data_IF_958098141656
#
_entry.id   IF_958098141656
#
_cell.length_a   1.000
_cell.length_b   1.000
_cell.length_c   1.000
_cell.angle_alpha   90.00
_cell.angle_beta   90.00
_cell.angle_gamma   90.00
#
_symmetry.space_group_name_H-M   'P 1'
#
loop_
_entity.id
_entity.type
_entity.pdbx_description
1 polymer ?
#
# COMPACT_ATOMS: atom_id res chain seq x y z
N UNK A 1 -3.15 13.63 1.51
CA UNK A 1 -2.50 12.70 2.73
C UNK A 1 -3.62 12.94 3.58
N UNK A 2 -4.59 11.91 3.82
CA UNK A 2 -5.82 12.24 5.14
C UNK A 2 -5.47 12.35 6.54
N UNK A 3 -4.29 11.67 7.51
CA UNK A 3 -4.00 11.79 8.44
C UNK A 3 -2.56 11.62 8.51
N UNK A 4 -1.99 12.44 9.95
CA UNK A 4 -0.09 12.24 10.43
C UNK A 4 -0.67 11.85 11.64
N UNK A 5 0.14 10.96 12.15
CA UNK A 5 0.48 10.57 13.63
C UNK A 5 1.70 11.41 14.17
N UNK A 6 2.02 12.13 14.91
CA UNK A 6 3.36 12.65 15.52
C UNK A 6 4.01 12.13 16.66
N UNK A 7 5.33 12.52 17.28
CA UNK A 7 5.81 12.64 18.37
C UNK A 7 5.60 13.98 19.22
N UNK A 8 5.76 14.13 20.36
CA UNK A 8 5.51 15.12 21.56
C UNK A 8 6.50 16.42 20.20
N UNK A 9 7.73 16.18 19.50
CA UNK A 9 8.43 16.91 18.64
C UNK A 9 8.01 17.39 17.78
N UNK A 10 6.47 17.20 17.05
CA UNK A 10 6.10 16.87 16.22
C UNK A 10 6.54 16.79 14.66
N UNK A 11 7.37 15.38 14.81
CA UNK A 11 7.55 14.67 13.70
C UNK A 11 6.86 13.54 13.10
N UNK A 12 6.72 13.75 12.07
CA UNK A 12 5.96 12.87 11.26
C UNK A 12 6.48 10.92 11.80
N UNK A 13 5.41 10.42 12.44
CA UNK A 13 5.62 8.62 12.46
C UNK A 13 4.84 7.82 11.58
N UNK A 14 3.82 8.40 11.66
CA UNK A 14 3.12 7.86 10.41
C UNK A 14 2.19 8.73 9.55
N UNK A 15 2.38 7.85 8.36
CA UNK A 15 1.34 8.40 7.23
C UNK A 15 0.44 7.42 7.03
N UNK A 16 -1.05 8.16 7.14
CA UNK A 16 -2.05 7.10 6.65
C UNK A 16 -3.36 7.73 5.40
N UNK A 17 -3.62 6.89 4.29
CA UNK A 17 -4.19 7.61 3.96
C UNK A 17 -5.22 6.46 3.17
N UNK A 18 -6.47 7.53 3.11
CA UNK A 18 -7.60 6.28 2.58
C UNK A 18 -8.10 6.60 1.59
N UNK A 19 -8.59 5.39 0.35
CA UNK A 19 -8.95 5.83 -1.34
C UNK A 19 -10.04 4.96 -0.96
N UNK A 20 -10.89 5.46 -2.00
CA UNK A 20 -12.62 4.53 -2.15
C UNK A 20 -12.15 4.81 -3.99
N UNK A 21 -12.44 3.42 -4.68
CA UNK A 21 -12.42 3.45 -6.12
C UNK A 21 -13.54 2.59 -6.32
N UNK A 22 -14.92 2.86 -6.83
CA UNK A 22 -15.59 2.26 -7.96
C UNK A 22 -15.26 1.28 -8.89
N UNK A 23 -14.35 2.20 -9.81
CA UNK A 23 -14.30 1.44 -11.22
C UNK A 23 -12.95 1.88 -11.34
N UNK A 24 -11.99 0.57 -11.57
CA UNK A 24 -10.71 0.28 -11.94
C UNK A 24 -10.05 1.38 -13.16
N UNK A 25 -10.46 2.22 -13.47
CA UNK A 25 -10.29 3.06 -14.16
C UNK A 25 -9.34 4.04 -13.87
N UNK A 26 -8.96 4.26 -12.79
CA UNK A 26 -8.33 5.04 -11.90
C UNK A 26 -7.54 4.71 -11.29
N UNK A 27 -7.53 2.67 -10.65
CA UNK A 27 -6.26 2.45 -10.25
C UNK A 27 -4.93 3.31 -10.44
N UNK A 28 -4.78 2.89 -11.57
CA UNK A 28 -3.49 2.95 -11.58
C UNK A 28 -2.70 4.64 -11.07
N UNK A 29 -3.31 5.39 -11.60
CA UNK A 29 -3.18 6.78 -11.50
C UNK A 29 -3.25 7.11 -9.67
N UNK A 30 -4.47 6.53 -9.04
CA UNK A 30 -4.38 6.81 -7.49
C UNK A 30 -3.80 6.52 -6.80
N UNK A 31 -2.87 4.87 -7.23
CA UNK A 31 -1.97 4.32 -6.56
C UNK A 31 -0.63 4.67 -6.70
N UNK A 32 -0.51 5.48 -7.78
CA UNK A 32 0.68 6.09 -8.34
C UNK A 32 0.89 7.65 -7.91
N UNK A 33 0.01 8.37 -7.58
CA UNK A 33 -0.12 9.17 -6.53
C UNK A 33 0.25 8.89 -5.03
N UNK A 34 -0.09 7.91 -4.21
CA UNK A 34 0.40 7.14 -3.08
C UNK A 34 1.68 6.94 -3.24
N UNK A 35 2.00 6.36 -4.09
CA UNK A 35 3.57 6.11 -3.88
C UNK A 35 4.67 6.64 -4.09
N UNK A 36 4.04 8.42 -5.03
CA UNK A 36 4.73 9.43 -4.83
C UNK A 36 4.83 10.13 -4.05
N UNK A 37 3.68 10.41 -3.26
CA UNK A 37 3.54 11.19 -2.33
C UNK A 37 4.26 10.88 -0.79
N UNK A 38 3.60 9.67 -1.02
CA UNK A 38 4.36 8.80 0.55
C UNK A 38 5.60 8.68 0.48
N UNK A 39 6.25 8.28 -0.51
CA UNK A 39 7.95 8.56 -0.61
C UNK A 39 8.95 9.72 -0.42
N UNK A 40 7.89 10.46 -1.05
CA UNK A 40 8.68 11.68 -1.26
C UNK A 40 8.70 12.56 0.22
N UNK A 41 7.78 12.35 0.91
CA UNK A 41 7.56 12.79 2.59
C UNK A 41 8.77 12.05 2.98
N UNK A 42 8.29 10.44 3.14
CA UNK A 42 9.32 9.64 3.78
C UNK A 42 11.13 9.82 3.58
N UNK A 43 11.29 10.41 2.46
CA UNK A 43 12.74 10.67 1.85
C UNK A 43 12.80 12.27 2.88
N UNK A 44 11.97 13.50 3.25
CA UNK A 44 12.03 14.46 3.68
C UNK A 44 12.43 14.21 5.22
N UNK A 45 11.67 13.43 5.48
CA UNK A 45 11.38 13.08 6.93
C UNK A 45 11.81 11.41 7.84
N UNK A 46 12.57 11.22 8.05
CA UNK A 46 13.36 10.25 8.83
C UNK A 46 13.20 9.28 10.06
N UNK A 47 12.17 10.18 10.44
CA UNK A 47 11.06 10.20 11.64
C UNK A 47 10.07 9.07 11.42
N UNK A 48 9.51 9.03 10.19
CA UNK A 48 8.65 7.91 9.22
C UNK A 48 8.75 6.90 9.52
N UNK A 49 8.57 5.90 10.28
CA UNK A 49 8.27 4.70 10.61
C UNK A 49 7.49 3.67 9.67
N UNK A 50 6.60 4.04 9.41
CA UNK A 50 5.49 3.41 8.50
C UNK A 50 4.64 4.47 7.50
N UNK A 51 4.17 4.05 6.48
CA UNK A 51 2.85 4.26 5.46
C UNK A 51 2.23 3.05 5.43
N UNK A 52 0.67 3.63 5.94
CA UNK A 52 -0.37 3.00 6.12
C UNK A 52 -1.46 3.78 4.88
N UNK A 53 -1.90 2.91 4.20
CA UNK A 53 -2.80 3.07 3.10
C UNK A 53 -4.30 2.05 3.12
N UNK A 54 -5.45 2.72 3.66
CA UNK A 54 -6.58 1.84 3.88
C UNK A 54 -7.46 2.38 1.92
N UNK A 55 -7.69 1.21 1.67
CA UNK A 55 -8.55 0.78 0.02
C UNK A 55 -9.44 0.53 0.13
N UNK A 56 -10.76 0.79 -0.22
CA UNK A 56 -12.07 0.52 -0.09
C UNK A 56 -12.67 0.45 -2.14
N UNK A 57 -12.80 -0.44 -2.00
CA UNK A 57 -13.87 -1.17 -3.57
C UNK A 57 -12.62 -1.66 -4.52
N UNK A 58 -12.78 -1.07 -5.60
CA UNK A 58 -11.96 -2.07 -6.87
C UNK A 58 -10.71 -1.86 -7.21
N UNK A 59 -9.81 -2.52 -6.06
CA UNK A 59 -8.63 -2.36 -6.82
C UNK A 59 -7.66 -3.46 -7.19
N UNK A 60 -7.00 -3.00 -8.41
CA UNK A 60 -6.29 -4.47 -9.39
C UNK A 60 -5.04 -4.96 -8.58
N UNK A 61 -5.10 -5.65 -8.71
CA UNK A 61 -3.74 -6.88 -8.21
C UNK A 61 -2.51 -6.06 -8.60
N UNK A 62 -2.18 -5.55 -10.33
CA UNK A 62 -1.62 -4.89 -10.38
C UNK A 62 -0.43 -3.29 -9.68
N UNK A 63 -2.37 -2.77 -9.23
CA UNK A 63 -1.61 -1.29 -8.21
C UNK A 63 -1.69 -1.66 -6.79
N UNK A 64 -2.43 -3.12 -6.54
CA UNK A 64 -1.54 -3.18 -5.11
C UNK A 64 -0.10 -3.45 -5.33
N UNK A 65 0.63 -4.16 -6.28
CA UNK A 65 1.70 -4.77 -6.29
C UNK A 65 2.91 -3.55 -6.68
N UNK A 66 2.19 -2.15 -7.25
CA UNK A 66 3.00 -1.31 -6.87
C UNK A 66 2.95 -0.53 -5.67
N UNK A 67 1.79 -0.50 -5.61
CA UNK A 67 2.27 0.27 -4.03
C UNK A 67 2.54 -0.92 -2.61
N UNK A 68 2.45 -1.94 -2.63
CA UNK A 68 3.35 -2.96 -1.51
C UNK A 68 5.18 -2.55 -2.09
N UNK A 69 5.07 -2.65 -3.47
CA UNK A 69 6.64 -2.08 -3.64
C UNK A 69 7.18 -1.26 -3.37
N UNK A 70 6.65 -0.09 -2.90
CA UNK A 70 7.10 1.29 -2.74
C UNK A 70 6.88 1.47 -0.46
N UNK A 71 6.97 -0.17 0.09
CA UNK A 71 6.51 -0.10 1.33
C UNK A 71 5.41 0.79 1.51
N UNK A 72 4.66 0.36 1.12
CA UNK A 72 2.81 0.99 1.64
C UNK A 72 2.30 -1.09 2.09
N UNK A 73 2.02 -0.28 3.42
CA UNK A 73 1.06 -0.94 4.38
C UNK A 73 -0.06 -1.25 3.46
N UNK A 74 -0.37 -1.64 3.08
CA UNK A 74 -2.06 -1.89 2.55
C UNK A 74 -3.22 -2.78 3.29
N UNK A 75 -4.17 -1.99 3.72
CA UNK A 75 -5.36 -2.18 4.18
C UNK A 75 -6.60 -2.29 3.14
N UNK A 76 -7.72 -3.22 3.14
CA UNK A 76 -8.50 -3.54 1.66
C UNK A 76 -10.19 -3.84 1.97
N UNK A 77 -10.61 -2.90 2.20
CA UNK A 77 -11.85 -3.22 2.22
C UNK A 77 -12.70 -3.54 0.71
N UNK A 78 -12.72 -4.82 0.30
CA UNK A 78 -13.11 -4.99 -1.49
C UNK A 78 -14.46 -4.70 -1.65
N UNK A 79 -14.36 -4.61 -2.67
CA UNK A 79 -16.15 -3.65 -3.41
C UNK A 79 -17.03 -5.06 -3.03
N UNK A 80 -16.92 -5.86 -3.10
CA UNK A 80 -17.79 -6.77 -3.17
C UNK A 80 -18.52 -7.23 -1.59
N UNK A 81 -17.80 -6.92 -0.58
CA UNK A 81 -18.05 -7.14 0.55
C UNK A 81 -19.04 -5.53 1.23
N UNK A 82 -18.85 -4.38 0.28
CA UNK A 82 -19.12 -3.05 0.45
C UNK A 82 -20.72 -3.42 -0.03
N UNK A 83 -20.96 -4.04 -0.87
CA UNK A 83 -22.29 -4.06 -1.96
C UNK A 83 -22.94 -5.14 -1.09
N UNK A 84 -22.52 -6.41 -0.71
CA UNK A 84 -22.90 -7.18 -0.01
C UNK A 84 -23.84 -6.93 1.44
N UNK A 85 -22.80 -5.63 2.41
CA UNK A 85 -22.92 -4.96 3.27
C UNK A 85 -24.72 -4.06 2.95
N UNK A 86 -24.29 -2.95 2.40
CA UNK A 86 -25.18 -2.16 1.92
C UNK A 86 -26.53 -3.14 1.24
N UNK A 87 -26.36 -3.63 0.70
CA UNK A 87 -27.64 -4.36 0.50
C UNK A 87 -28.69 -5.50 1.67
N UNK A 88 -27.77 -5.55 2.44
CA UNK A 88 -28.28 -5.52 3.64
C UNK A 88 -29.60 -4.71 4.58
N UNK A 89 -29.54 -3.68 3.89
CA UNK A 89 -30.21 -2.52 4.40
C UNK A 89 -31.02 -1.89 3.13
N UNK A 90 -30.89 -3.00 2.01
CA UNK A 90 -32.34 -2.75 0.59
C UNK A 90 -31.26 -1.69 -0.12
N UNK A 91 -29.87 -1.11 -0.17
CA UNK A 91 -29.08 -0.72 -0.76
C UNK A 91 -28.08 -1.47 -1.71
N UNK A 92 -29.00 -0.87 -2.87
CA UNK A 92 -28.04 -1.99 -4.18
C UNK A 92 -27.11 -1.45 -4.86
N UNK A 93 -25.84 -1.38 -4.58
CA UNK A 93 -24.70 -0.54 -5.00
C UNK A 93 -23.98 -0.86 -6.30
N UNK A 94 -23.86 -2.27 -6.29
CA UNK A 94 -23.65 -3.14 -7.61
C UNK A 94 -24.22 -2.65 -8.80
N UNK A 95 -24.60 -1.20 -8.98
CA UNK A 95 -25.47 -0.89 -10.26
C UNK A 95 -23.84 -0.82 -11.80
N UNK A 96 -24.63 -0.88 -12.55
CA UNK A 96 -23.58 -0.25 -13.89
C UNK A 96 -23.84 1.12 -13.85
N UNK A 97 -22.38 1.66 -14.85
CA UNK A 97 -22.25 3.62 -14.55
C UNK A 97 -23.10 3.82 -15.53
N UNK A 98 -24.38 3.18 -16.23
CA UNK A 98 -25.76 3.72 -17.21
C UNK A 98 -26.95 3.40 -16.41
N UNK A 99 -27.04 3.10 -15.13
CA UNK A 99 -27.67 2.64 -14.42
C UNK A 99 -28.54 3.99 -13.48
N UNK A 100 -28.32 4.95 -13.77
CA UNK A 100 -28.80 6.34 -12.47
C UNK A 100 -30.16 6.15 -12.17
N UNK A 101 -31.00 5.35 -12.42
CA UNK A 101 -31.89 5.62 -11.68
C UNK A 101 -32.08 4.61 -10.35
N UNK A 102 -31.39 3.13 -10.41
CA UNK A 102 -30.79 2.41 -9.42
C UNK A 102 -29.45 3.21 -8.75
N UNK A 103 -28.67 3.78 -8.93
CA UNK A 103 -27.94 5.10 -8.62
C UNK A 103 -28.90 5.85 -7.61
N UNK A 104 -29.94 7.03 -7.97
CA UNK A 104 -30.67 7.54 -7.32
C UNK A 104 -31.57 6.90 -6.31
N UNK A 105 -32.21 5.98 -6.65
CA UNK A 105 -32.93 5.42 -5.42
C UNK A 105 -32.04 4.83 -4.25
N UNK A 106 -31.51 4.17 -4.67
CA UNK A 106 -30.00 3.68 -3.36
C UNK A 106 -29.56 5.14 -2.83
N UNK A 107 -29.28 6.16 -3.34
CA UNK A 107 -28.78 7.25 -2.52
C UNK A 107 -30.09 7.80 -1.72
N UNK A 108 -31.19 7.75 -2.39
CA UNK A 108 -32.12 7.98 -1.80
C UNK A 108 -32.80 7.38 -0.56
N UNK A 109 -32.68 5.68 -0.66
CA UNK A 109 -32.40 5.15 1.06
C UNK A 109 -31.44 5.39 1.93
N UNK A 110 -29.96 5.55 1.39
CA UNK A 110 -28.73 5.43 2.05
C UNK A 110 -28.62 7.10 3.12
N UNK A 111 -29.77 7.58 2.16
CA UNK A 111 -29.95 9.20 3.16
C UNK A 111 -30.81 9.24 4.38
N UNK A 112 -32.25 8.59 3.80
CA UNK A 112 -32.82 8.28 4.51
C UNK A 112 -32.58 6.97 5.96
N UNK A 113 -31.28 6.89 5.89
CA UNK A 113 -30.98 6.30 7.00
C UNK A 113 -30.51 7.13 8.60
N UNK A 114 -30.73 7.06 9.69
CA UNK A 114 -30.08 7.68 10.67
C UNK A 114 -28.79 7.96 11.04
N UNK A 115 -28.34 8.38 11.36
CA UNK A 115 -26.85 8.80 11.67
C UNK A 115 -26.26 7.22 12.76
N UNK A 116 -27.11 6.80 13.52
CA UNK A 116 -26.74 5.49 14.20
C UNK A 116 -27.16 4.04 13.17
N UNK A 117 -27.65 4.46 12.16
CA UNK A 117 -27.40 3.66 10.88
C UNK A 117 -26.14 3.47 10.05
N UNK A 118 -25.78 4.96 9.74
CA UNK A 118 -24.81 5.00 8.88
C UNK A 118 -23.36 4.64 10.03
N UNK A 119 -23.73 4.59 11.02
CA UNK A 119 -22.32 4.72 11.91
C UNK A 119 -22.02 3.04 12.14
N UNK A 120 -22.87 2.13 12.33
CA UNK A 120 -23.15 0.97 12.20
C UNK A 120 -22.83 0.34 10.95
N UNK A 121 -23.47 1.10 9.75
CA UNK A 121 -22.50 0.24 8.38
C UNK A 121 -21.35 0.65 8.01
N UNK A 122 -20.56 1.90 8.76
CA UNK A 122 -19.46 2.16 8.64
C UNK A 122 -18.22 1.38 9.47
N UNK A 123 -19.06 0.59 10.79
CA UNK A 123 -18.61 -0.17 12.17
C UNK A 123 -18.11 -1.10 11.37
N UNK A 124 -19.28 -1.40 10.88
CA UNK A 124 -19.41 -3.28 10.01
C UNK A 124 -18.44 -3.20 8.66
N UNK A 125 -18.29 -2.70 8.20
CA UNK A 125 -18.12 -2.06 6.70
C UNK A 125 -16.05 -2.24 7.05
N UNK A 126 -15.79 -1.68 8.52
CA UNK A 126 -14.04 -1.87 8.57
C UNK A 126 -14.00 -2.84 9.58
N UNK A 127 -15.44 -3.44 10.47
CA UNK A 127 -14.49 -4.81 11.35
C UNK A 127 -13.39 -5.78 10.65
N UNK A 128 -13.87 -6.25 9.74
CA UNK A 128 -12.32 -7.23 9.02
C UNK A 128 -11.24 -6.29 9.32
N UNK A 129 -10.54 -5.04 8.75
CA UNK A 129 -9.57 -4.95 8.82
C UNK A 129 -9.11 -4.37 10.12
N UNK A 130 -9.92 -3.54 11.03
CA UNK A 130 -9.67 -2.77 12.00
C UNK A 130 -9.03 -3.22 12.98
N UNK A 131 -8.94 -4.39 13.20
CA UNK A 131 -8.00 -5.15 14.42
C UNK A 131 -6.46 -4.94 14.05
N UNK A 132 -6.36 -5.48 12.24
CA UNK A 132 -5.02 -5.74 12.10
C UNK A 132 -4.53 -4.34 11.89
N UNK A 133 -5.27 -3.67 11.51
CA UNK A 133 -4.78 -1.92 11.40
C UNK A 133 -4.61 -1.44 12.53
N UNK A 134 -5.73 -1.96 14.17
CA UNK A 134 -5.02 -1.51 15.20
C UNK A 134 -3.59 -1.86 15.70
N UNK A 135 -3.31 -3.14 15.31
CA UNK A 135 -2.18 -3.99 15.43
C UNK A 135 -1.02 -3.20 14.70
N UNK A 136 -1.08 -2.94 13.72
CA UNK A 136 0.01 -2.23 13.03
C UNK A 136 0.44 -0.63 13.39
N UNK A 137 -0.67 -0.27 13.50
CA UNK A 137 -0.34 1.44 14.47
C UNK A 137 0.57 0.87 15.34
N UNK A 138 -0.26 0.17 16.80
CA UNK A 138 0.68 -0.34 17.80
C UNK A 138 2.02 -0.54 17.78
N UNK A 139 1.83 -1.74 16.96
CA UNK A 139 3.21 -1.90 16.87
C UNK A 139 4.65 -1.25 16.37
N UNK A 140 4.36 -0.31 15.15
CA UNK A 140 5.12 1.45 14.57
C UNK A 140 5.10 2.18 15.49
N UNK A 141 3.93 2.40 16.60
CA UNK A 141 3.67 3.27 17.81
C UNK A 141 5.13 2.97 18.81
N UNK A 142 4.92 1.82 19.20
CA UNK A 142 5.57 0.87 19.82
C UNK A 142 7.28 1.32 20.11
N UNK A 143 7.94 2.15 21.43
CA UNK A 143 9.33 2.26 21.26
C UNK A 143 9.68 0.84 22.02
N UNK A 144 9.72 0.29 22.87
CA UNK A 144 9.49 -0.62 23.36
C UNK A 144 10.16 -1.83 22.78
N UNK A 145 9.64 -2.23 21.68
CA UNK A 145 9.70 -2.96 20.34
C UNK A 145 11.54 -2.99 19.97
N UNK A 146 12.07 -4.01 20.24
CA UNK A 146 13.57 -3.55 19.35
C UNK A 146 13.39 -4.46 18.37
N UNK A 147 13.82 -2.77 17.80
CA UNK A 147 13.86 -3.07 16.20
C UNK A 147 15.17 -4.20 15.90
N UNK A 148 14.54 -4.52 14.61
CA UNK A 148 15.56 -5.41 13.69
C UNK A 148 15.30 -5.05 12.02
N UNK A 149 16.54 -5.75 11.67
CA UNK A 149 17.22 -5.13 10.52
C UNK A 149 16.24 -6.36 9.43
N UNK A 150 15.10 -6.24 8.89
CA UNK A 150 14.65 -7.46 8.31
C UNK A 150 15.37 -7.10 6.61
N UNK A 151 15.75 -6.37 5.57
CA UNK A 151 16.49 -6.10 4.78
C UNK A 151 17.40 -4.49 4.73
N UNK A 152 18.44 -4.47 3.67
CA UNK A 152 19.52 -4.08 3.36
C UNK A 152 18.99 -3.56 1.70
N UNK A 153 18.62 -2.65 1.41
CA UNK A 153 19.40 -2.44 0.02
C UNK A 153 19.67 -1.18 -0.45
N UNK A 154 20.97 -1.70 -1.27
CA UNK A 154 21.88 -0.84 -2.03
C UNK A 154 21.44 -0.32 -3.37
N UNK A 155 21.35 1.06 -4.13
CA UNK A 155 20.62 1.21 -5.28
C UNK A 155 22.16 2.03 -5.79
N UNK A 156 22.94 1.37 -6.80
CA UNK A 156 23.99 1.98 -7.58
C UNK A 156 23.40 2.70 -8.86
N UNK A 157 23.62 3.96 -8.55
CA UNK A 157 23.39 4.90 -9.74
C UNK A 157 24.98 5.24 -10.58
N UNK A 158 24.77 4.79 -12.42
CA UNK A 158 26.18 5.17 -12.65
C UNK A 158 25.55 6.72 -13.51
N UNK A 159 26.34 7.43 -13.85
CA UNK A 159 26.28 8.59 -14.77
C UNK A 159 26.17 8.63 -15.63
N UNK A 160 25.74 7.93 -16.61
CA UNK A 160 25.13 7.31 -17.66
C UNK A 160 23.84 6.63 -17.30
N UNK A 161 23.26 6.56 -16.33
CA UNK A 161 21.80 6.40 -16.31
C UNK A 161 21.23 5.29 -15.55
N UNK A 162 22.44 3.80 -15.31
CA UNK A 162 21.98 2.48 -15.04
C UNK A 162 21.61 2.71 -13.84
N UNK A 163 20.99 1.90 -13.39
CA UNK A 163 20.72 1.36 -11.48
C UNK A 163 20.68 -0.33 -11.41
N UNK A 164 21.87 -0.34 -10.89
CA UNK A 164 22.24 -1.87 -9.96
C UNK A 164 21.45 -1.95 -8.82
N UNK A 165 20.78 -2.88 -8.36
CA UNK A 165 20.06 -2.88 -7.34
C UNK A 165 20.27 -3.96 -6.51
N UNK A 166 20.99 -4.33 -4.98
CA UNK A 166 20.96 -5.77 -4.22
C UNK A 166 20.70 -5.56 -3.15
N UNK A 167 20.01 -6.57 -2.79
CA UNK A 167 19.16 -6.85 -1.21
C UNK A 167 20.04 -8.21 -0.28
N UNK A 168 20.20 -7.40 1.22
CA UNK A 168 21.19 -8.48 1.53
C UNK A 168 19.75 -8.32 3.29
N UNK A 169 19.93 -9.11 3.92
CA UNK A 169 19.27 -10.19 5.01
C UNK A 169 19.80 -8.81 6.15
N UNK A 170 20.86 -8.45 5.84
CA UNK A 170 21.40 -7.54 7.34
C UNK A 170 22.70 -6.93 6.66
N UNK A 171 23.01 -5.56 7.68
CA UNK A 171 23.96 -5.10 7.44
C UNK A 171 25.50 -5.34 7.13
N UNK A 172 26.05 -6.53 7.93
CA UNK A 172 26.99 -6.74 7.66
C UNK A 172 27.34 -7.61 6.26
N UNK A 173 26.33 -8.26 5.79
CA UNK A 173 26.63 -8.90 4.24
C UNK A 173 26.45 -7.29 3.05
N UNK A 174 25.45 -6.52 3.31
CA UNK A 174 25.40 -5.11 3.00
C UNK A 174 27.41 -4.55 2.76
N UNK A 175 27.54 -4.37 4.32
CA UNK A 175 29.29 -4.12 3.91
C UNK A 175 30.15 -5.08 3.31
N UNK A 176 29.87 -6.20 3.79
CA UNK A 176 31.12 -7.26 2.99
C UNK A 176 30.91 -6.99 1.47
N UNK A 177 29.84 -6.98 0.98
CA UNK A 177 29.55 -6.55 -0.54
C UNK A 177 29.73 -5.27 -0.82
N UNK A 178 30.27 -4.09 -0.23
CA UNK A 178 30.44 -2.94 -0.60
C UNK A 178 31.91 -2.92 -0.25
N UNK A 179 32.62 -3.37 0.74
CA UNK A 179 34.39 -3.56 0.81
C UNK A 179 34.88 -4.20 -0.65
N UNK A 180 34.19 -5.78 -0.88
CA UNK A 180 35.00 -6.24 -2.10
C UNK A 180 34.08 -5.95 -3.52
N UNK A 181 33.62 -4.49 -3.50
CA UNK A 181 32.94 -4.19 -4.52
C UNK A 181 33.94 -3.35 -5.62
N UNK A 182 33.66 -4.66 -6.80
CA UNK A 182 34.39 -3.99 -8.17
C UNK A 182 33.24 -3.78 -9.00
N UNK A 183 34.08 -2.45 -9.64
CA UNK A 183 32.88 -1.88 -11.12
C UNK A 183 33.00 -2.81 -12.44
N UNK A 184 34.11 -3.51 -12.61
CA UNK A 184 34.17 -4.44 -13.50
C UNK A 184 33.01 -5.86 -13.89
N UNK A 185 32.82 -6.32 -12.41
CA UNK A 185 32.49 -7.50 -12.24
C UNK A 185 30.98 -6.98 -12.45
N UNK A 186 30.25 -5.64 -11.59
CA UNK A 186 29.22 -5.57 -11.55
C UNK A 186 28.08 -5.37 -12.61
N UNK A 187 29.18 -4.19 -14.07
CA UNK A 187 28.55 -4.01 -14.55
C UNK A 187 28.76 -5.58 -16.01
N UNK A 188 29.42 -6.46 -15.67
CA UNK A 188 29.49 -7.33 -16.35
C UNK A 188 27.97 -8.04 -16.29
N UNK A 189 27.07 -8.26 -17.75
CA UNK A 189 25.90 -9.15 -17.97
C UNK A 189 26.20 -10.55 -18.84
N UNK A 190 27.49 -10.85 -18.55
CA UNK A 190 27.70 -12.13 -18.74
C UNK A 190 26.50 -13.61 -18.70
N UNK A 191 26.43 -12.96 -17.82
CA UNK A 191 25.56 -14.14 -16.92
C UNK A 191 24.14 -13.44 -16.54
N UNK A 192 23.77 -12.57 -16.97
CA UNK A 192 22.69 -11.92 -17.41
C UNK A 192 21.41 -13.00 -18.24
N UNK A 193 20.17 -12.37 -17.42
CA UNK A 193 19.13 -13.41 -18.28
C UNK A 193 18.81 -12.80 -19.39
N UNK A 194 18.45 -13.32 -20.14
CA UNK A 194 18.19 -12.31 -21.63
C UNK A 194 16.43 -12.50 -22.12
N UNK A 195 15.83 -11.69 -22.46
CA UNK A 195 14.56 -12.14 -22.81
C UNK A 195 13.81 -13.13 -23.28
N UNK A 196 15.20 -14.17 -23.35
CA UNK A 196 13.99 -15.40 -24.18
C UNK A 196 14.18 -16.53 -22.68
N UNK A 197 14.70 -16.26 -21.81
CA UNK A 197 15.05 -16.99 -20.38
C UNK A 197 13.47 -17.19 -19.97
N UNK A 198 13.51 -18.18 -19.72
CA UNK A 198 12.03 -18.50 -19.21
C UNK A 198 11.72 -17.91 -17.66
N UNK A 199 11.16 -17.32 -17.15
CA UNK A 199 11.09 -16.99 -15.49
C UNK A 199 10.61 -18.10 -14.71
N UNK A 200 11.67 -18.41 -14.22
CA UNK A 200 11.24 -19.61 -12.56
C UNK A 200 10.10 -18.87 -11.92
N UNK A 201 8.88 -19.34 -12.49
CA UNK A 201 7.47 -19.71 -11.63
C UNK A 201 7.89 -20.81 -10.74
N UNK A 202 7.56 -20.21 -9.45
CA UNK A 202 7.86 -20.76 -8.27
C UNK A 202 6.17 -21.70 -7.99
N UNK A 203 6.90 -23.09 -8.48
CA UNK A 203 6.07 -24.37 -8.21
C UNK A 203 5.20 -23.77 -6.90
N UNK A 204 3.87 -23.64 -6.45
CA UNK A 204 2.80 -23.66 -5.49
C UNK A 204 3.01 -24.83 -4.79
N UNK A 205 3.53 -25.21 -4.14
CA UNK A 205 3.40 -26.35 -2.42
C UNK A 205 2.39 -25.94 -1.49
#
# INVERSE_FOLDING_TARGET
LDAVVTNESMQPLLLIEYKYIRYKKHNRDKGSWLCTAHNAIRRRYNSIRSSIVILAGSWSGSSLAMMKSHDINLFIIPFDKITELLKTHKIKFDWGEKDRDIAVESWTKYSKLSDKQKLKIAEEMIAEIKPDLETAIEKTLDNKTIRKIERVTIEIHTNIGEVKRFEFEDTRAALDFLEDFSFEEILNNSNSFTLFDKPHLYDEE
#
